data_IF_014827596569
#
_entry.id   IF_014827596569
#
_cell.length_a   1.000
_cell.length_b   1.000
_cell.length_c   1.000
_cell.angle_alpha   90.00
_cell.angle_beta   90.00
_cell.angle_gamma   90.00
#
_symmetry.space_group_name_H-M   'P 1'
#
loop_
_entity.id
_entity.type
_entity.pdbx_description
1 polymer ?
#
# COMPACT_ATOMS: atom_id res chain seq x y z
N UNK A 1 8.24 8.77 -4.24
CA UNK A 1 8.52 8.64 -3.05
C UNK A 1 7.27 9.45 -2.34
N UNK A 2 6.51 9.01 -1.25
CA UNK A 2 5.73 9.66 -0.61
C UNK A 2 6.74 9.98 0.64
N UNK A 3 5.82 11.41 0.94
CA UNK A 3 6.14 12.15 2.26
C UNK A 3 5.22 12.63 3.46
N UNK A 4 4.51 12.55 2.54
CA UNK A 4 2.92 12.66 3.52
C UNK A 4 1.32 12.18 3.25
N UNK A 5 1.26 11.31 3.52
CA UNK A 5 -0.31 11.32 3.21
C UNK A 5 -1.67 11.26 4.35
N UNK A 6 -2.29 12.47 3.88
CA UNK A 6 -3.93 12.85 4.71
C UNK A 6 -4.59 12.89 4.33
N UNK A 7 -5.77 12.49 5.18
CA UNK A 7 -7.13 11.67 4.79
C UNK A 7 -7.56 11.91 6.03
N UNK A 8 -9.18 12.43 5.96
CA UNK A 8 -10.40 13.30 7.13
C UNK A 8 -11.69 13.02 6.73
N UNK A 9 -12.69 13.01 7.47
CA UNK A 9 -13.83 12.22 7.12
C UNK A 9 -13.74 10.96 6.72
N UNK A 10 -13.44 9.58 7.06
CA UNK A 10 -13.28 8.15 6.06
C UNK A 10 -13.41 7.28 6.70
N UNK A 11 -13.95 6.34 6.81
CA UNK A 11 -14.28 5.62 7.18
C UNK A 11 -14.28 5.45 8.91
N UNK A 12 -13.64 4.99 10.03
CA UNK A 12 -13.73 5.40 11.41
C UNK A 12 -12.85 6.87 11.71
N UNK A 13 -11.93 7.17 10.75
CA UNK A 13 -11.29 8.90 10.98
C UNK A 13 -12.25 9.84 10.88
N UNK A 14 -12.76 10.26 12.13
CA UNK A 14 -13.26 11.66 12.30
C UNK A 14 -12.95 12.62 11.56
N UNK A 15 -11.49 13.30 12.16
CA UNK A 15 -10.72 14.17 12.05
C UNK A 15 -9.49 14.00 10.73
N UNK A 16 -8.83 14.91 10.27
CA UNK A 16 -8.14 14.42 9.17
C UNK A 16 -6.28 14.33 10.30
N UNK A 17 -5.92 13.34 9.51
CA UNK A 17 -5.16 12.30 10.00
C UNK A 17 -3.81 12.84 8.96
N UNK A 18 -2.45 12.11 9.40
CA UNK A 18 -1.50 12.06 8.63
C UNK A 18 -0.50 11.02 8.69
N UNK A 19 -0.34 10.18 7.70
CA UNK A 19 0.73 8.95 7.93
C UNK A 19 1.95 9.41 7.14
N UNK A 20 2.95 9.80 8.28
CA UNK A 20 4.03 10.91 7.74
C UNK A 20 5.18 10.05 7.21
N UNK A 21 5.67 10.13 6.29
CA UNK A 21 6.81 9.29 5.92
C UNK A 21 8.32 10.29 6.05
N UNK A 22 8.19 11.21 6.31
CA UNK A 22 9.46 12.35 6.71
C UNK A 22 9.97 12.04 8.15
N UNK A 23 11.22 11.75 8.18
CA UNK A 23 12.74 11.28 9.34
C UNK A 23 12.12 12.33 10.14
N UNK A 24 11.76 12.10 11.45
CA UNK A 24 12.63 12.45 12.61
C UNK A 24 13.77 13.01 12.84
N UNK A 25 14.00 14.36 13.41
CA UNK A 25 15.04 14.73 13.91
C UNK A 25 15.40 13.99 15.27
N UNK A 26 15.38 12.71 14.90
CA UNK A 26 16.15 11.75 16.73
C UNK A 26 17.19 10.75 16.15
N UNK A 27 17.82 10.79 17.23
CA UNK A 27 19.10 9.09 17.18
C UNK A 27 18.00 8.12 17.88
N UNK A 28 18.63 7.06 17.05
CA UNK A 28 18.16 5.58 17.34
C UNK A 28 19.16 4.86 18.46
N UNK A 29 18.83 4.13 18.67
CA UNK A 29 19.92 3.16 19.89
C UNK A 29 21.21 2.74 18.93
N UNK A 30 20.92 1.49 17.92
CA UNK A 30 21.53 1.63 16.53
C UNK A 30 21.42 2.54 16.07
N UNK A 31 22.99 2.82 15.53
CA UNK A 31 23.23 4.33 14.47
C UNK A 31 23.05 3.57 13.12
N UNK A 32 23.40 2.18 12.64
CA UNK A 32 23.01 1.86 11.78
C UNK A 32 21.70 1.87 10.85
N UNK A 33 20.10 2.27 11.57
CA UNK A 33 19.35 2.26 11.61
C UNK A 33 18.99 4.30 11.15
N UNK A 34 19.94 5.33 11.44
CA UNK A 34 19.93 6.75 11.05
C UNK A 34 20.55 6.89 9.71
N UNK A 35 21.12 5.73 9.49
CA UNK A 35 21.37 5.89 8.32
C UNK A 35 20.74 4.60 7.02
N UNK A 36 20.30 3.37 7.44
CA UNK A 36 19.85 2.40 6.21
C UNK A 36 18.81 2.49 6.18
N UNK A 37 18.11 2.65 7.43
CA UNK A 37 16.33 3.21 7.37
C UNK A 37 15.71 4.54 6.69
N UNK A 38 16.62 4.90 6.14
CA UNK A 38 16.24 6.44 5.56
C UNK A 38 16.99 6.56 3.77
N UNK A 39 15.73 6.92 3.35
CA UNK A 39 16.94 8.34 2.11
C UNK A 39 17.42 9.58 2.47
N UNK A 40 18.56 9.95 2.10
CA UNK A 40 18.59 11.19 1.94
C UNK A 40 18.18 11.81 1.00
N UNK A 41 17.48 12.74 0.78
CA UNK A 41 16.70 13.39 -0.09
C UNK A 41 17.77 15.09 0.14
N UNK A 42 17.76 15.62 0.47
CA UNK A 42 19.17 16.56 0.91
C UNK A 42 19.39 16.51 2.31
N UNK A 43 20.69 17.66 2.62
CA UNK A 43 21.16 18.33 3.68
C UNK A 43 19.98 18.26 4.99
N UNK A 44 18.65 18.60 4.62
CA UNK A 44 18.09 18.78 5.70
C UNK A 44 16.27 17.67 5.41
N UNK A 45 16.41 16.70 4.96
CA UNK A 45 15.25 16.23 4.56
C UNK A 45 15.99 14.62 4.64
N UNK A 46 15.02 14.03 5.20
CA UNK A 46 15.29 12.51 5.09
C UNK A 46 14.08 11.83 4.82
N UNK A 47 13.70 10.84 4.38
CA UNK A 47 12.35 10.00 4.30
C UNK A 47 12.45 8.41 4.66
N UNK A 48 11.78 7.91 5.39
CA UNK A 48 11.53 6.64 5.87
C UNK A 48 11.79 5.74 4.89
N UNK A 49 12.25 4.41 5.08
CA UNK A 49 12.32 3.50 4.11
C UNK A 49 11.03 2.68 4.37
N UNK A 50 10.93 2.46 5.34
CA UNK A 50 9.85 1.49 5.91
C UNK A 50 8.85 2.35 7.20
N UNK A 51 7.53 1.87 7.62
CA UNK A 51 6.63 2.44 8.17
C UNK A 51 5.55 0.96 8.63
N UNK A 52 5.75 1.25 9.88
CA UNK A 52 4.68 0.12 10.91
C UNK A 52 3.84 0.67 11.01
N UNK A 53 2.39 0.19 11.45
CA UNK A 53 1.13 0.37 11.77
C UNK A 53 0.85 -0.45 12.67
N UNK A 54 0.61 -0.32 14.22
CA UNK A 54 0.06 -1.29 15.45
C UNK A 54 -0.90 -0.46 15.71
N UNK A 55 -2.02 -1.59 16.42
CA UNK A 55 -3.42 -1.05 16.93
C UNK A 55 -4.06 -2.32 17.67
N UNK A 56 -4.93 -2.19 18.17
CA UNK A 56 -5.96 -3.41 18.41
C UNK A 56 -7.00 -3.81 17.28
N UNK A 57 -7.37 -4.58 17.41
CA UNK A 57 -8.38 -5.28 16.61
C UNK A 57 -9.63 -3.87 16.46
N UNK A 58 -10.83 -4.04 15.33
CA UNK A 58 -11.13 -3.33 15.13
C UNK A 58 -10.69 -1.33 15.72
N UNK A 59 -9.25 -0.91 15.84
CA UNK A 59 -8.82 0.14 16.15
C UNK A 59 -9.17 0.99 14.92
N UNK A 60 -9.05 0.77 13.80
CA UNK A 60 -8.90 1.50 12.59
C UNK A 60 -7.96 1.32 11.50
N UNK A 61 -7.05 0.51 11.68
CA UNK A 61 -5.42 0.26 10.45
C UNK A 61 -6.21 0.11 9.67
N UNK A 62 -6.62 -0.69 8.94
CA UNK A 62 -7.32 -0.97 7.89
C UNK A 62 -7.94 0.08 7.17
N UNK A 63 -8.64 0.95 7.78
CA UNK A 63 -8.88 1.92 7.54
C UNK A 63 -7.69 3.00 6.78
N UNK A 64 -6.60 3.06 7.48
CA UNK A 64 -5.66 4.01 6.95
C UNK A 64 -5.43 3.56 5.49
N UNK A 65 -5.07 1.79 4.94
CA UNK A 65 -5.02 1.44 4.01
C UNK A 65 -6.42 1.45 3.30
N UNK A 66 -7.68 2.05 3.17
CA UNK A 66 -8.73 2.05 2.46
C UNK A 66 -8.90 3.50 2.42
N UNK A 67 -8.26 4.04 3.16
CA UNK A 67 -8.53 5.54 2.44
C UNK A 67 -7.62 6.03 0.96
N UNK A 68 -6.43 5.12 1.23
CA UNK A 68 -5.07 5.47 0.05
C UNK A 68 -5.47 4.84 -0.81
N UNK A 69 -6.40 3.63 -0.54
CA UNK A 69 -6.72 2.60 -2.00
C UNK A 69 -7.89 3.19 -2.81
N UNK A 70 -9.02 4.05 -2.10
CA UNK A 70 -10.01 4.91 -2.40
C UNK A 70 -9.35 6.19 -3.37
N UNK A 71 -8.20 6.86 -2.44
CA UNK A 71 -7.85 7.91 -3.28
C UNK A 71 -7.18 7.42 -4.63
N UNK A 72 -6.08 6.60 -4.75
CA UNK A 72 -5.86 6.18 -5.74
C UNK A 72 -6.72 5.70 -6.89
N UNK A 73 -7.99 4.92 -6.39
CA UNK A 73 -8.73 4.37 -7.10
C UNK A 73 -9.72 5.37 -7.90
N UNK A 74 -10.10 6.79 -7.19
CA UNK A 74 -10.76 8.05 -7.54
C UNK A 74 -9.87 8.45 -8.27
N UNK A 75 -8.82 8.81 -8.22
CA UNK A 75 -7.77 9.47 -9.63
C UNK A 75 -7.83 8.27 -10.65
N UNK A 76 -7.96 6.97 -10.58
CA UNK A 76 -7.77 6.10 -11.88
C UNK A 76 -8.60 6.35 -12.27
N UNK A 77 -10.36 6.12 -12.04
CA UNK A 77 -11.76 5.91 -12.30
C UNK A 77 -12.42 6.83 -12.59
N UNK A 78 -12.06 8.17 -12.11
CA UNK A 78 -13.28 9.55 -12.00
C UNK A 78 -13.33 9.84 -13.39
N UNK A 79 -12.70 9.66 -14.17
CA UNK A 79 -13.67 9.94 -15.73
C UNK A 79 -13.99 9.01 -16.74
N UNK A 80 -13.76 7.31 -15.77
CA UNK A 80 -14.19 6.52 -16.56
C UNK A 80 -14.84 5.09 -16.22
N UNK A 81 -15.26 5.70 -14.66
CA UNK A 81 -16.68 5.09 -13.68
C UNK A 81 -17.39 6.09 -13.46
N UNK A 82 -18.79 6.45 -13.79
CA UNK A 82 -19.30 7.34 -13.09
C UNK A 82 -19.93 6.96 -11.30
N UNK A 83 -19.37 5.53 -10.84
CA UNK A 83 -19.73 5.19 -9.72
C UNK A 83 -17.93 5.37 -9.22
N UNK A 84 -16.86 6.06 -9.75
CA UNK A 84 -15.86 6.55 -8.83
C UNK A 84 -15.85 7.24 -7.60
N UNK A 85 -16.87 7.74 -7.13
CA UNK A 85 -16.97 8.22 -5.38
C UNK A 85 -17.27 7.46 -4.87
N UNK A 86 -17.99 6.06 -5.06
CA UNK A 86 -18.43 5.09 -4.25
C UNK A 86 -17.43 4.71 -3.66
N UNK A 87 -15.98 5.26 -3.82
CA UNK A 87 -15.24 3.95 -2.93
C UNK A 87 -15.01 5.26 -1.77
N UNK A 88 -16.04 6.57 -1.42
CA UNK A 88 -15.82 7.09 -0.36
C UNK A 88 -16.55 6.63 0.74
N UNK A 89 -16.29 6.43 2.08
CA UNK A 89 -16.87 5.98 3.31
C UNK A 89 -16.76 7.02 4.17
N UNK A 90 -17.85 7.70 4.67
CA UNK A 90 -17.82 8.98 5.56
C UNK A 90 -17.60 8.56 6.80
N UNK A 91 -17.00 9.86 7.88
CA UNK A 91 -17.37 9.10 9.07
C UNK A 91 -18.64 9.07 9.82
N UNK A 92 -19.54 8.20 9.87
CA UNK A 92 -21.14 7.97 10.07
C UNK A 92 -21.55 8.18 11.50
N UNK A 93 -20.67 7.95 12.53
CA UNK A 93 -20.98 8.16 14.12
C UNK A 93 -21.07 9.57 14.06
N UNK A 94 -20.97 10.52 13.04
CA UNK A 94 -21.44 12.21 13.70
C UNK A 94 -21.67 12.92 12.89
N UNK A 95 -23.08 13.11 13.67
CA UNK A 95 -24.12 14.18 12.73
C UNK A 95 -23.51 15.30 11.80
N UNK A 96 -22.62 15.83 12.67
CA UNK A 96 -22.02 17.15 11.37
C UNK A 96 -20.75 16.59 10.31
N UNK A 97 -20.29 15.20 10.38
CA UNK A 97 -19.54 15.41 9.43
C UNK A 97 -19.88 13.93 8.37
N UNK A 98 -21.09 13.53 8.62
CA UNK A 98 -21.54 12.44 7.88
C UNK A 98 -22.30 12.79 6.87
N UNK A 99 -22.55 14.35 6.53
CA UNK A 99 -22.97 14.88 5.18
C UNK A 99 -21.92 15.99 4.27
N UNK A 100 -20.98 16.05 5.63
CA UNK A 100 -19.40 16.85 4.69
C UNK A 100 -18.37 15.38 3.88
N UNK A 101 -18.13 16.58 3.04
CA UNK A 101 -16.78 15.66 1.92
C UNK A 101 -15.78 14.72 3.18
N UNK A 102 -15.08 13.93 2.42
CA UNK A 102 -13.94 13.43 2.60
C UNK A 102 -12.96 13.86 2.01
N UNK A 103 -11.90 13.98 2.78
CA UNK A 103 -10.55 15.01 2.53
C UNK A 103 -9.47 14.28 2.20
N UNK A 104 -8.65 14.43 0.89
CA UNK A 104 -7.67 13.64 0.44
C UNK A 104 -6.60 14.53 0.49
N UNK A 105 -5.36 13.94 0.57
CA UNK A 105 -4.13 14.69 0.11
C UNK A 105 -2.90 13.96 -0.15
N UNK A 106 -2.04 14.00 -0.90
CA UNK A 106 -0.51 13.50 -0.86
C UNK A 106 0.42 14.28 -1.52
N UNK A 107 1.38 14.09 -0.22
CA UNK A 107 2.71 14.69 -0.94
C UNK A 107 3.25 13.71 -1.01
N UNK A 108 4.51 14.29 -2.09
CA UNK A 108 5.45 13.21 -2.36
C UNK A 108 6.45 13.82 -3.53
N UNK A 109 7.41 12.91 -4.01
CA UNK A 109 8.43 13.38 -5.17
C UNK A 109 8.47 12.78 -6.51
N UNK A 110 9.23 13.38 -7.42
CA UNK A 110 8.85 13.03 -8.89
C UNK A 110 10.41 13.96 -9.21
N UNK A 111 11.27 12.79 -8.90
CA UNK A 111 13.07 13.23 -9.10
C UNK A 111 12.84 14.08 -8.06
N UNK A 112 13.30 15.51 -7.77
CA UNK A 112 13.51 16.58 -7.45
C UNK A 112 12.50 17.38 -7.08
N UNK A 113 11.41 17.42 -7.84
CA UNK A 113 10.23 18.14 -7.56
C UNK A 113 9.26 17.62 -6.03
N UNK A 114 9.27 18.22 -5.67
CA UNK A 114 7.94 17.76 -4.80
C UNK A 114 6.70 18.64 -4.98
N UNK A 115 5.57 17.35 -4.72
CA UNK A 115 4.13 17.94 -5.08
C UNK A 115 3.54 17.37 -4.18
N UNK A 116 1.94 18.03 -3.87
CA UNK A 116 0.92 18.36 -2.98
C UNK A 116 0.13 18.08 -4.01
N UNK A 117 -1.00 17.44 -4.02
CA UNK A 117 -1.93 16.85 -4.29
C UNK A 117 -3.25 16.47 -4.10
N UNK A 118 -4.21 17.06 -3.59
CA UNK A 118 -5.66 16.76 -3.33
C UNK A 118 -6.66 17.02 -3.92
N UNK A 119 -7.53 16.49 -3.04
CA UNK A 119 -9.64 16.76 -3.06
C UNK A 119 -10.33 16.42 -2.13
N UNK A 120 -11.31 17.54 -2.25
CA UNK A 120 -12.39 16.98 -1.27
C UNK A 120 -13.32 16.23 -1.98
N UNK A 121 -14.52 15.67 -1.48
CA UNK A 121 -15.15 14.82 -2.09
C UNK A 121 -17.11 14.48 -1.31
N UNK A 122 -17.69 14.20 -1.88
CA UNK A 122 -18.48 12.99 -1.44
C UNK A 122 -19.16 12.10 -2.66
N UNK A 123 -19.97 11.18 -2.15
CA UNK A 123 -20.46 10.16 -3.06
C UNK A 123 -21.05 11.27 -4.27
N UNK A 124 -21.71 11.52 -4.40
CA UNK A 124 -21.77 12.26 -5.47
C UNK A 124 -20.89 13.31 -6.19
N UNK A 125 -20.48 14.05 -5.88
CA UNK A 125 -19.19 15.18 -6.20
C UNK A 125 -18.25 15.66 -5.68
N UNK A 126 -17.07 16.30 -6.29
CA UNK A 126 -15.94 16.22 -6.32
C UNK A 126 -16.48 18.42 -5.42
N UNK A 127 -15.39 18.78 -4.18
CA UNK A 127 -16.10 19.52 -3.69
C UNK A 127 -15.07 21.25 -4.33
N UNK A 128 -13.74 20.13 -4.20
CA UNK A 128 -12.21 20.68 -4.24
C UNK A 128 -11.10 20.17 -5.30
N UNK A 129 -10.20 20.24 -5.63
CA UNK A 129 -9.28 19.97 -6.05
C UNK A 129 -7.96 20.53 -6.40
N UNK A 130 -6.76 20.44 -5.65
CA UNK A 130 -5.84 21.03 -5.95
C UNK A 130 -4.79 20.56 -6.40
N UNK A 131 -3.62 20.95 -7.39
CA UNK A 131 -2.14 20.79 -7.21
C UNK A 131 -1.01 21.91 -7.03
N UNK A 132 -0.16 21.61 -6.20
CA UNK A 132 0.66 22.54 -6.00
C UNK A 132 2.45 21.73 -6.72
N UNK A 133 3.29 22.37 -6.73
CA UNK A 133 4.54 22.00 -7.25
C UNK A 133 5.53 23.32 -6.38
N UNK A 134 6.93 22.41 -6.06
CA UNK A 134 7.26 22.83 -5.25
C UNK A 134 9.00 22.30 -6.05
N UNK A 135 9.41 23.15 -7.43
CA UNK A 135 10.71 23.03 -7.89
C UNK A 135 11.95 22.84 -7.50
N UNK A 136 11.65 24.40 -6.74
CA UNK A 136 12.95 24.53 -5.99
C UNK A 136 12.78 24.74 -4.24
N UNK A 137 12.71 26.31 -3.76
CA UNK A 137 12.65 26.66 -2.15
C UNK A 137 10.80 27.04 -2.24
N UNK A 138 9.92 27.62 -2.96
CA UNK A 138 8.71 27.78 -3.49
C UNK A 138 7.50 27.24 -3.91
N UNK A 139 6.84 26.77 -3.09
CA UNK A 139 5.52 26.09 -3.13
C UNK A 139 4.71 27.03 -4.10
N UNK A 140 3.81 26.46 -5.48
CA UNK A 140 3.09 27.59 -6.12
C UNK A 140 2.02 26.21 -6.53
N UNK A 141 0.96 26.94 -6.62
CA UNK A 141 -0.08 25.83 -7.12
C UNK A 141 -0.11 25.82 -8.80
N UNK A 142 -0.38 24.42 -9.38
CA UNK A 142 -0.57 24.71 -10.66
C UNK A 142 -2.01 24.80 -11.02
N UNK A 143 -2.84 24.05 -9.81
CA UNK A 143 -4.18 24.13 -10.45
C UNK A 143 -4.67 24.67 -9.44
N UNK A 144 -6.04 24.98 -8.91
CA UNK A 144 -7.15 25.08 -8.00
C UNK A 144 -8.30 25.22 -8.44
N UNK A 145 -9.31 24.44 -8.21
CA UNK A 145 -10.53 24.26 -9.16
C UNK A 145 -11.68 23.59 -7.40
N UNK A 146 -12.71 24.76 -7.38
CA UNK A 146 -13.58 24.57 -6.76
C UNK A 146 -15.13 23.95 -7.54
N UNK A 147 -15.78 23.35 -7.13
CA UNK A 147 -16.76 22.92 -7.54
C UNK A 147 -16.45 22.59 -9.19
N UNK A 148 -17.26 22.88 -10.30
CA UNK A 148 -16.88 22.71 -11.80
C UNK A 148 -15.99 23.71 -12.18
N UNK A 149 -15.23 24.47 -11.60
CA UNK A 149 -14.18 25.90 -12.10
C UNK A 149 -13.07 25.86 -11.36
N UNK A 150 -12.22 25.84 -12.60
CA UNK A 150 -11.08 26.11 -12.72
C UNK A 150 -11.02 27.75 -12.02
N UNK A 151 -10.33 27.68 -10.68
CA UNK A 151 -10.61 29.25 -9.81
C UNK A 151 -8.69 29.97 -10.04
N UNK A 152 -8.10 29.10 -10.40
CA UNK A 152 -6.84 29.96 -10.63
C UNK A 152 -5.94 28.45 -11.65
N UNK A 153 -5.07 29.28 -12.24
CA UNK A 153 -4.25 28.36 -13.12
C UNK A 153 -2.74 29.36 -13.46
N UNK A 154 -2.19 28.50 -13.40
CA UNK A 154 -0.39 28.86 -13.21
C UNK A 154 -0.53 29.08 -15.08
N UNK A 155 -0.09 30.38 -15.07
CA UNK A 155 0.69 30.58 -16.86
C UNK A 155 1.77 30.45 -16.98
N UNK A 156 2.60 30.36 -15.97
CA UNK A 156 3.99 30.10 -16.52
C UNK A 156 4.91 28.90 -15.95
N UNK A 157 4.21 27.89 -15.23
CA UNK A 157 4.72 26.84 -14.95
C UNK A 157 3.63 25.60 -14.72
N UNK A 158 2.69 25.71 -15.87
CA UNK A 158 1.87 24.77 -15.67
C UNK A 158 1.13 25.01 -17.12
N UNK A 159 2.38 24.91 -18.12
CA UNK A 159 1.62 25.41 -19.65
C UNK A 159 0.63 23.80 -20.02
N UNK A 160 0.25 22.74 -19.87
CA UNK A 160 -0.29 21.89 -20.22
C UNK A 160 -1.58 22.25 -19.91
N UNK A 161 -2.20 22.81 -18.20
CA UNK A 161 -3.16 23.18 -18.04
C UNK A 161 -3.69 24.37 -18.98
N UNK A 162 -3.26 25.31 -19.12
CA UNK A 162 -3.77 27.14 -19.35
C UNK A 162 -4.09 25.88 -21.30
N UNK A 163 -3.33 25.51 -21.55
CA UNK A 163 -3.41 25.04 -22.99
C UNK A 163 -4.54 23.83 -23.01
N UNK A 164 -4.71 23.45 -22.17
CA UNK A 164 -6.20 22.51 -22.00
C UNK A 164 -7.54 23.63 -22.05
N UNK A 165 -7.09 24.45 -20.84
CA UNK A 165 -8.24 25.58 -20.52
C UNK A 165 -8.47 26.48 -21.79
N UNK A 166 -7.58 26.90 -22.74
CA UNK A 166 -7.79 27.34 -23.80
C UNK A 166 -8.29 26.75 -25.56
N UNK A 167 -8.11 25.24 -25.28
CA UNK A 167 -8.66 24.56 -26.29
C UNK A 167 -10.40 24.67 -25.78
N UNK A 168 -10.68 24.73 -24.78
CA UNK A 168 -12.16 24.19 -24.26
C UNK A 168 -12.76 25.62 -24.19
N UNK A 169 -12.16 27.01 -24.02
CA UNK A 169 -13.09 28.46 -24.30
C UNK A 169 -13.88 28.23 -25.79
N UNK A 170 -13.66 27.75 -26.66
CA UNK A 170 -14.39 27.23 -27.98
C UNK A 170 -15.55 26.39 -27.87
N UNK A 171 -15.48 25.75 -26.42
CA UNK A 171 -15.93 24.34 -26.72
C UNK A 171 -17.46 24.87 -25.80
N UNK A 172 -19.20 24.39 -26.24
CA UNK A 172 -20.34 24.74 -25.30
C UNK A 172 -20.25 24.10 -24.26
N UNK A 173 -19.81 22.68 -24.07
CA UNK A 173 -20.16 21.90 -23.24
C UNK A 173 -19.03 21.92 -21.49
N UNK A 174 -19.90 21.59 -20.71
CA UNK A 174 -19.22 21.50 -19.65
C UNK A 174 -18.34 20.43 -19.16
N UNK A 175 -16.76 20.84 -19.66
CA UNK A 175 -15.64 19.84 -19.74
C UNK A 175 -15.36 18.48 -18.55
N UNK A 176 -15.00 18.90 -17.60
CA UNK A 176 -15.49 18.19 -16.47
C UNK A 176 -16.68 18.08 -15.51
N UNK A 177 -17.23 16.71 -15.30
CA UNK A 177 -17.91 16.61 -14.50
C UNK A 177 -17.76 17.06 -12.82
N UNK A 178 -19.31 17.32 -12.54
CA UNK A 178 -19.11 17.09 -10.49
C UNK A 178 -18.22 16.32 -10.30
N UNK A 179 -17.64 15.05 -10.98
CA UNK A 179 -17.61 13.60 -10.53
C UNK A 179 -15.93 13.02 -11.14
N UNK A 180 -15.46 14.42 -12.09
CA UNK A 180 -14.27 13.43 -12.75
C UNK A 180 -12.71 14.83 -11.86
N UNK A 181 -11.98 14.41 -11.62
CA UNK A 181 -10.53 15.42 -11.42
C UNK A 181 -9.92 15.62 -12.60
N UNK A 182 -9.63 16.75 -12.44
CA UNK A 182 -9.04 17.58 -13.43
C UNK A 182 -7.56 16.83 -13.82
N UNK A 183 -7.07 16.43 -12.50
CA UNK A 183 -6.08 15.78 -12.94
C UNK A 183 -6.31 14.51 -14.14
N UNK A 184 -7.32 13.91 -13.64
CA UNK A 184 -7.79 12.72 -14.20
C UNK A 184 -7.92 13.04 -16.41
N UNK A 185 -8.51 13.97 -16.33
CA UNK A 185 -8.46 14.39 -17.53
C UNK A 185 -7.44 14.66 -17.98
N UNK A 186 -6.15 15.30 -17.10
CA UNK A 186 -5.27 15.82 -18.02
C UNK A 186 -4.39 14.98 -18.43
N UNK A 187 -4.28 13.47 -17.41
CA UNK A 187 -3.34 12.22 -17.57
C UNK A 187 -4.50 11.88 -19.03
N UNK A 188 -5.46 12.09 -19.50
CA UNK A 188 -5.99 11.54 -20.96
C UNK A 188 -5.32 12.55 -22.21
N UNK A 189 -5.02 13.30 -21.98
CA UNK A 189 -4.45 14.15 -23.08
C UNK A 189 -2.74 14.31 -23.34
N UNK A 190 -2.47 13.59 -24.93
CA UNK A 190 -1.60 13.11 -25.27
C UNK A 190 -0.21 14.49 -24.53
N UNK A 191 -0.61 16.16 -24.83
CA UNK A 191 0.87 16.32 -24.69
C UNK A 191 0.67 16.85 -23.11
N UNK A 192 0.05 16.56 -21.92
CA UNK A 192 0.21 16.91 -20.76
C UNK A 192 0.71 16.13 -20.08
N UNK A 193 2.18 15.90 -20.59
CA UNK A 193 3.39 15.38 -19.88
C UNK A 193 3.37 14.97 -18.38
N UNK A 194 3.41 16.46 -18.00
CA UNK A 194 3.81 16.50 -16.56
C UNK A 194 2.41 15.93 -15.73
N UNK A 195 1.19 16.07 -16.03
CA UNK A 195 0.18 15.71 -15.17
C UNK A 195 0.12 14.10 -15.79
N UNK A 196 0.49 13.45 -16.78
CA UNK A 196 0.70 12.12 -16.51
C UNK A 196 1.84 11.03 -15.82
N UNK A 197 2.64 12.13 -15.95
CA UNK A 197 4.19 11.96 -15.25
C UNK A 197 3.29 11.73 -13.29
N UNK A 198 2.95 12.76 -12.69
CA UNK A 198 1.97 13.11 -11.40
C UNK A 198 1.25 11.77 -11.51
N UNK A 199 0.40 12.21 -12.20
CA UNK A 199 -0.85 10.78 -11.78
C UNK A 199 0.36 8.85 -12.40
N UNK A 200 0.75 9.01 -13.11
CA UNK A 200 1.09 7.65 -13.06
C UNK A 200 1.86 7.31 -11.64
N UNK A 201 2.64 8.10 -10.99
CA UNK A 201 3.72 8.11 -9.82
C UNK A 201 2.52 7.58 -8.50
N UNK A 202 1.50 8.60 -8.42
CA UNK A 202 0.11 8.45 -7.85
C UNK A 202 -0.56 6.86 -7.85
N UNK A 203 -0.38 6.62 -8.89
CA UNK A 203 -0.90 5.48 -9.72
C UNK A 203 -0.35 3.91 -9.60
N UNK A 204 0.90 3.91 -9.36
CA UNK A 204 1.98 3.13 -8.87
C UNK A 204 2.01 2.51 -7.61
N UNK A 205 1.31 3.39 -6.77
CA UNK A 205 1.75 2.85 -5.23
C UNK A 205 1.08 0.94 -5.16
N UNK A 206 1.84 0.41 -5.26
CA UNK A 206 0.89 -0.87 -4.85
C UNK A 206 0.51 -0.86 -3.70
N UNK A 207 -0.81 -1.42 -3.76
CA UNK A 207 -1.83 -1.43 -1.96
C UNK A 207 -2.63 -3.72 -2.62
N UNK A 208 -1.57 -3.92 -1.36
CA UNK A 208 -1.99 -5.20 -1.41
C UNK A 208 -2.60 -6.38 0.20
N UNK A 209 -3.49 -7.11 -0.12
CA UNK A 209 -3.89 -7.55 1.27
C UNK A 209 -2.81 -8.79 1.63
N UNK A 210 -2.39 -8.61 2.88
CA UNK A 210 -2.10 -10.12 3.66
C UNK A 210 -2.84 -11.21 3.89
N UNK A 211 -3.74 -11.28 3.27
CA UNK A 211 -4.86 -12.92 3.19
C UNK A 211 -4.77 -12.77 1.70
N UNK A 212 -5.33 -14.37 1.18
CA UNK A 212 -4.92 -14.48 -0.28
C UNK A 212 -6.18 -13.77 -0.91
N UNK A 213 -5.36 -13.58 -2.32
CA UNK A 213 -6.25 -12.58 -2.97
C UNK A 213 -6.08 -13.81 -4.35
N UNK A 214 -7.04 -13.77 -5.09
CA UNK A 214 -7.20 -14.43 -6.86
C UNK A 214 -6.10 -13.73 -7.18
N UNK A 215 -6.49 -12.39 -7.40
CA UNK A 215 -5.46 -11.61 -8.70
C UNK A 215 -4.05 -11.40 -8.10
N UNK A 216 -3.86 -11.45 -7.11
CA UNK A 216 -2.65 -12.00 -6.43
C UNK A 216 -1.96 -12.48 -6.85
N UNK A 217 -2.74 -13.98 -6.45
CA UNK A 217 -2.06 -15.69 -7.34
C UNK A 217 -1.71 -15.24 -8.99
N UNK A 218 -3.09 -15.07 -9.38
CA UNK A 218 -3.00 -14.35 -11.29
C UNK A 218 -1.90 -13.53 -10.94
N UNK A 219 -1.52 -12.86 -10.98
CA UNK A 219 0.09 -12.08 -10.97
C UNK A 219 0.82 -12.58 -10.74
N UNK A 220 0.88 -13.60 -9.96
CA UNK A 220 1.97 -14.13 -9.64
C UNK A 220 2.34 -15.56 -10.37
N UNK A 221 1.21 -16.16 -11.56
CA UNK A 221 1.47 -16.75 -12.38
C UNK A 221 1.56 -16.53 -13.32
N UNK A 222 1.14 -15.15 -13.62
CA UNK A 222 1.52 -14.18 -14.56
C UNK A 222 3.49 -14.45 -15.20
N UNK A 223 3.51 -13.61 -13.85
CA UNK A 223 4.87 -13.43 -13.78
C UNK A 223 6.02 -14.91 -14.03
N UNK A 224 5.48 -15.63 -13.79
CA UNK A 224 6.60 -16.98 -13.85
C UNK A 224 7.04 -17.08 -15.56
N UNK A 225 6.01 -16.65 -16.68
CA UNK A 225 6.38 -16.25 -17.76
C UNK A 225 7.53 -15.29 -18.36
N UNK A 226 7.87 -14.65 -17.36
CA UNK A 226 9.21 -13.78 -17.50
C UNK A 226 10.56 -14.24 -15.83
N UNK A 227 11.27 -14.77 -17.35
CA UNK A 227 12.24 -15.31 -16.72
C UNK A 227 13.49 -14.87 -15.17
N UNK A 228 13.06 -13.47 -15.87
CA UNK A 228 14.19 -12.47 -14.23
C UNK A 228 13.05 -12.74 -13.13
N UNK A 229 11.57 -12.54 -13.43
CA UNK A 229 10.91 -12.61 -12.21
C UNK A 229 10.62 -13.86 -11.83
N UNK A 230 10.77 -14.97 -12.73
CA UNK A 230 10.60 -16.21 -12.43
C UNK A 230 12.14 -16.69 -11.14
N UNK A 231 12.89 -16.05 -11.67
CA UNK A 231 14.36 -16.41 -10.98
C UNK A 231 14.06 -15.71 -9.19
N UNK A 232 13.76 -14.24 -9.69
CA UNK A 232 13.83 -13.32 -7.91
C UNK A 232 12.78 -14.45 -7.23
N UNK A 233 11.65 -15.06 -8.23
CA UNK A 233 10.15 -15.66 -7.27
C UNK A 233 10.77 -17.01 -6.63
N UNK A 234 11.76 -17.42 -6.94
CA UNK A 234 12.34 -18.92 -6.64
C UNK A 234 13.57 -19.04 -5.81
N UNK A 235 14.39 -17.68 -6.32
CA UNK A 235 15.52 -17.41 -5.01
C UNK A 235 14.80 -16.63 -4.05
N UNK A 236 13.85 -16.14 -3.99
CA UNK A 236 12.77 -15.67 -2.70
C UNK A 236 12.46 -16.63 -1.59
N UNK A 237 11.71 -17.47 -2.28
CA UNK A 237 11.06 -19.09 -1.88
C UNK A 237 12.42 -19.84 -1.39
N UNK A 238 13.15 -19.94 -2.13
CA UNK A 238 14.42 -20.69 -1.61
C UNK A 238 15.11 -20.28 -0.39
N UNK A 239 15.32 -18.69 -0.34
CA UNK A 239 15.94 -18.17 0.66
C UNK A 239 15.01 -18.07 1.97
N UNK A 240 13.68 -18.29 1.93
CA UNK A 240 12.36 -18.73 2.84
C UNK A 240 12.43 -20.16 3.21
N UNK A 241 13.36 -21.02 3.09
CA UNK A 241 13.70 -22.32 3.37
C UNK A 241 12.31 -23.04 3.31
N UNK A 242 11.68 -22.96 2.22
CA UNK A 242 10.04 -23.50 2.03
C UNK A 242 10.70 -25.54 1.17
N UNK A 243 11.36 -25.31 0.58
CA UNK A 243 12.10 -26.75 0.33
C UNK A 243 11.66 -26.65 -1.78
N UNK A 244 11.14 -25.40 -1.69
CA UNK A 244 11.28 -25.90 -3.34
C UNK A 244 11.93 -25.28 -4.30
N UNK A 245 12.47 -26.43 -5.48
CA UNK A 245 13.94 -26.26 -6.11
C UNK A 245 13.42 -25.34 -7.37
N UNK A 246 12.04 -25.74 -8.05
CA UNK A 246 11.35 -24.87 -9.40
C UNK A 246 10.18 -24.94 -9.15
N UNK A 247 9.36 -23.72 -9.88
CA UNK A 247 8.36 -23.81 -10.46
C UNK A 247 7.64 -23.70 -11.32
N UNK A 248 7.31 -24.57 -12.31
CA UNK A 248 6.63 -25.08 -13.24
C UNK A 248 4.91 -24.58 -14.30
N UNK A 249 4.51 -24.13 -14.87
CA UNK A 249 3.64 -23.63 -15.25
C UNK A 249 3.18 -24.59 -16.41
N UNK A 250 1.99 -25.34 -16.03
CA UNK A 250 0.87 -26.57 -17.28
C UNK A 250 0.43 -25.78 -17.74
N UNK A 251 -0.42 -26.13 -18.92
CA UNK A 251 -0.96 -25.39 -19.83
C UNK A 251 -2.13 -27.00 -19.37
N UNK A 252 -3.88 -26.55 -19.09
CA UNK A 252 -4.46 -27.51 -19.40
C UNK A 252 -5.31 -27.32 -20.59
N UNK A 253 -4.64 -28.68 -21.40
CA UNK A 253 -5.31 -29.55 -22.62
C UNK A 253 -6.44 -30.43 -22.80
N UNK A 254 -7.33 -30.43 -23.86
CA UNK A 254 -8.41 -30.77 -23.52
C UNK A 254 -8.37 -32.86 -23.95
N UNK A 255 -7.00 -33.23 -24.01
CA UNK A 255 -6.85 -34.81 -23.42
C UNK A 255 -7.02 -35.07 -22.02
N UNK A 256 -6.95 -33.54 -20.97
CA UNK A 256 -6.87 -34.17 -19.38
C UNK A 256 -8.10 -33.99 -19.63
N UNK A 257 -9.15 -32.74 -19.77
CA UNK A 257 -10.45 -32.42 -19.51
C UNK A 257 -11.38 -33.82 -19.45
N UNK A 258 -12.40 -34.31 -18.58
CA UNK A 258 -13.63 -34.98 -18.63
C UNK A 258 -14.21 -34.80 -19.88
N UNK A 259 -14.69 -35.23 -20.73
CA UNK A 259 -15.63 -35.38 -21.85
C UNK A 259 -16.82 -34.91 -21.76
N UNK A 260 -17.67 -34.89 -20.53
CA UNK A 260 -18.76 -34.41 -19.85
C UNK A 260 -19.22 -33.58 -19.61
N UNK A 261 -18.06 -32.39 -19.45
CA UNK A 261 -18.22 -30.70 -19.24
C UNK A 261 -18.81 -30.12 -20.30
N UNK A 262 -19.15 -29.00 -19.60
CA UNK A 262 -19.72 -28.01 -20.50
C UNK A 262 -18.71 -27.60 -21.23
N UNK A 263 -18.91 -26.99 -22.21
CA UNK A 263 -17.73 -26.32 -23.30
C UNK A 263 -17.41 -24.57 -22.79
N UNK A 264 -18.12 -24.15 -22.34
CA UNK A 264 -17.84 -22.97 -21.08
C UNK A 264 -17.43 -23.11 -19.78
N UNK A 265 -17.45 -24.41 -19.45
CA UNK A 265 -16.13 -24.90 -18.23
C UNK A 265 -15.01 -25.23 -18.79
N UNK A 266 -15.15 -25.51 -19.64
CA UNK A 266 -13.98 -26.41 -20.45
C UNK A 266 -12.90 -25.39 -20.82
N UNK A 267 -13.64 -24.24 -21.57
CA UNK A 267 -12.63 -22.80 -21.71
C UNK A 267 -12.21 -21.97 -20.56
N UNK A 268 -12.81 -21.86 -19.40
CA UNK A 268 -12.59 -21.52 -18.73
C UNK A 268 -11.39 -22.00 -18.06
N UNK A 269 -11.41 -23.25 -17.65
CA UNK A 269 -10.38 -24.26 -17.38
C UNK A 269 -9.15 -24.21 -18.26
N UNK A 270 -9.44 -24.07 -19.39
CA UNK A 270 -8.40 -24.28 -20.65
C UNK A 270 -7.48 -22.68 -20.54
N UNK A 271 -8.06 -22.00 -20.08
CA UNK A 271 -7.34 -20.63 -19.28
C UNK A 271 -6.45 -20.55 -18.01
N UNK A 272 -6.42 -21.63 -17.04
CA UNK A 272 -6.38 -21.36 -15.99
C UNK A 272 -5.19 -22.31 -15.94
N UNK A 273 -3.77 -22.05 -15.61
CA UNK A 273 -2.24 -22.04 -15.67
C UNK A 273 -2.25 -23.35 -14.18
N UNK A 274 -1.99 -24.47 -14.45
CA UNK A 274 -1.34 -25.08 -13.04
C UNK A 274 -0.16 -25.00 -12.88
N UNK A 275 0.48 -25.14 -11.83
CA UNK A 275 1.72 -25.04 -11.03
C UNK A 275 2.37 -26.18 -10.38
N UNK A 276 3.44 -26.20 -10.60
CA UNK A 276 3.75 -27.60 -10.18
C UNK A 276 5.17 -27.04 -9.85
N UNK A 277 5.36 -27.49 -8.26
CA UNK A 277 6.48 -27.20 -7.70
C UNK A 277 7.24 -28.39 -7.79
N UNK A 278 8.79 -28.23 -7.97
CA UNK A 278 9.86 -29.35 -7.85
C UNK A 278 10.16 -29.40 -6.81
N UNK A 279 10.78 -30.58 -5.58
CA UNK A 279 11.39 -30.80 -4.52
C UNK A 279 12.43 -32.12 -4.53
N UNK A 280 13.16 -32.01 -3.88
CA UNK A 280 14.51 -32.75 -3.53
C UNK A 280 14.13 -34.33 -3.30
N UNK A 281 14.17 -34.84 -4.08
CA UNK A 281 13.88 -36.57 -3.47
C UNK A 281 14.68 -37.37 -2.82
N UNK A 282 14.68 -37.86 -1.37
CA UNK A 282 15.63 -38.74 -0.99
C UNK A 282 15.56 -40.58 -1.26
N UNK A 283 16.54 -41.04 -1.03
CA UNK A 283 16.71 -42.74 -0.52
C UNK A 283 16.10 -42.90 0.26
N UNK A 284 16.10 -43.93 1.23
CA UNK A 284 16.34 -44.88 2.22
C UNK A 284 17.59 -44.52 3.29
N UNK A 285 18.59 -43.82 2.27
CA UNK A 285 20.03 -43.95 2.77
C UNK A 285 19.94 -41.80 2.96
N UNK A 286 18.98 -41.03 2.88
CA UNK A 286 18.94 -40.03 2.74
C UNK A 286 20.03 -39.31 1.99
N UNK A 287 20.25 -39.71 0.56
CA UNK A 287 21.09 -39.48 -0.27
C UNK A 287 19.99 -38.70 -1.23
N UNK A 288 19.89 -37.50 -2.40
CA UNK A 288 19.56 -37.63 -3.12
C UNK A 288 19.10 -37.71 -4.56
N UNK A 289 18.01 -38.73 -4.47
CA UNK A 289 18.08 -39.84 -5.40
C UNK A 289 17.27 -38.96 -6.70
N UNK A 290 17.02 -37.82 -6.67
CA UNK A 290 16.42 -37.35 -8.00
C UNK A 290 15.01 -36.08 -7.34
N UNK A 291 14.07 -35.45 -8.11
CA UNK A 291 13.52 -34.72 -7.98
C UNK A 291 11.95 -35.21 -8.05
N UNK A 292 11.27 -34.67 -7.19
CA UNK A 292 9.84 -34.96 -6.79
C UNK A 292 8.31 -33.66 -7.42
N UNK A 293 7.59 -33.49 -8.41
CA UNK A 293 6.50 -32.81 -8.64
C UNK A 293 5.62 -32.72 -7.98
N UNK A 294 4.90 -31.75 -7.37
CA UNK A 294 3.63 -31.94 -6.13
C UNK A 294 2.79 -30.64 -6.79
N UNK A 295 1.49 -31.10 -7.20
CA UNK A 295 0.82 -29.50 -7.37
C UNK A 295 0.42 -28.60 -6.40
N UNK A 296 1.49 -27.41 -6.74
CA UNK A 296 1.58 -26.59 -5.77
C UNK A 296 0.29 -25.91 -5.07
N UNK A 297 -1.01 -25.79 -5.41
CA UNK A 297 -2.36 -25.30 -5.61
C UNK A 297 -2.74 -26.50 -4.24
N UNK A 298 -2.85 -27.71 -4.21
CA UNK A 298 -2.94 -28.52 -3.13
C UNK A 298 -2.09 -28.78 -2.01
N UNK A 299 -1.11 -29.18 -2.29
CA UNK A 299 0.35 -29.84 -1.70
C UNK A 299 1.00 -28.57 -0.96
N UNK A 300 1.34 -27.64 -1.44
CA UNK A 300 2.07 -26.58 -0.57
C UNK A 300 1.22 -25.67 0.72
N UNK A 301 1.89 -25.57 1.55
CA UNK A 301 1.03 -24.66 2.53
C UNK A 301 1.11 -23.30 2.45
N UNK A 302 -0.07 -23.01 2.96
CA UNK A 302 -0.75 -21.24 2.92
C UNK A 302 0.63 -20.38 3.04
N UNK A 303 1.49 -20.63 3.83
CA UNK A 303 2.64 -20.00 4.00
C UNK A 303 3.24 -19.73 2.75
N UNK A 304 3.53 -20.53 2.15
CA UNK A 304 4.08 -20.60 0.98
C UNK A 304 3.35 -20.36 -0.20
N UNK A 305 2.54 -20.29 -0.17
CA UNK A 305 1.42 -20.37 -1.64
C UNK A 305 1.54 -18.32 -1.39
N UNK A 306 1.48 -17.64 -0.04
CA UNK A 306 1.17 -16.00 0.26
C UNK A 306 2.93 -16.24 -0.52
N UNK A 307 3.96 -16.46 0.17
CA UNK A 307 5.16 -16.05 -0.14
C UNK A 307 5.45 -16.04 -1.93
N UNK A 308 4.79 -16.95 -2.28
CA UNK A 308 4.69 -16.94 -4.06
C UNK A 308 3.88 -15.69 -4.23
N UNK A 309 2.70 -15.33 -3.86
CA UNK A 309 1.99 -14.44 -4.30
C UNK A 309 2.30 -13.04 -4.11
N UNK A 310 3.09 -13.26 -2.70
CA UNK A 310 3.77 -11.70 -2.44
C UNK A 310 4.98 -11.02 -3.26
N UNK A 311 5.70 -12.29 -3.70
CA UNK A 311 7.30 -12.23 -4.15
C UNK A 311 7.09 -11.01 -5.56
N UNK A 312 6.44 -11.18 -7.00
CA UNK A 312 6.00 -10.17 -7.61
C UNK A 312 5.76 -8.80 -7.44
N UNK A 313 5.31 -8.42 -6.05
CA UNK A 313 5.13 -7.20 -5.82
C UNK A 313 5.69 -6.71 -5.06
N UNK A 314 6.90 -7.41 -4.31
CA UNK A 314 7.89 -6.77 -3.72
C UNK A 314 9.25 -6.84 -5.15
N UNK A 315 9.76 -7.79 -5.94
CA UNK A 315 9.99 -7.15 -6.97
C UNK A 315 9.88 -6.47 -7.78
N UNK A 316 8.45 -6.15 -8.08
CA UNK A 316 8.01 -4.40 -8.82
C UNK A 316 8.46 -3.36 -7.79
N UNK A 317 8.08 -3.45 -6.74
CA UNK A 317 8.34 -2.56 -5.50
C UNK A 317 9.79 -1.57 -5.56
N UNK A 318 10.78 -2.61 -5.75
CA UNK A 318 12.21 -2.54 -5.01
C UNK A 318 12.72 -2.19 -6.99
N UNK A 319 12.47 -2.74 -7.78
CA UNK A 319 12.93 -2.93 -9.65
C UNK A 319 12.11 -1.18 -9.55
N UNK A 320 11.06 -1.15 -9.40
CA UNK A 320 10.38 0.45 -9.92
C UNK A 320 10.63 1.70 -8.68
N UNK A 321 11.20 1.08 -7.80
CA UNK A 321 10.86 2.13 -6.86
C UNK A 321 9.40 2.62 -6.54
N UNK A 322 8.94 1.52 -6.29
CA UNK A 322 7.33 2.13 -6.42
C UNK A 322 7.20 1.79 -4.89
N UNK A 323 6.06 2.78 -4.04
CA UNK A 323 5.99 2.03 -2.55
C UNK A 323 4.67 1.54 -2.72
N UNK A 324 5.14 0.47 -2.19
CA UNK A 324 4.47 -1.10 -1.67
C UNK A 324 3.98 -0.82 -0.20
N UNK A 325 2.32 -0.62 -0.26
CA UNK A 325 1.97 -1.00 1.56
C UNK A 325 0.70 -2.38 1.39
N UNK A 326 1.11 -3.05 2.77
CA UNK A 326 0.33 -4.27 2.66
C UNK A 326 -0.47 -4.32 3.88
N UNK A 327 -1.48 -4.24 4.04
CA UNK A 327 -2.46 -4.73 4.81
C UNK A 327 -2.27 -5.84 5.31
N UNK A 328 -2.57 -6.45 6.79
CA UNK A 328 -2.32 -7.38 7.96
C UNK A 328 -0.84 -8.24 7.31
N UNK A 329 0.16 -7.69 7.51
CA UNK A 329 1.38 -7.85 7.08
C UNK A 329 2.09 -9.40 7.12
N UNK A 330 1.19 -9.60 8.53
CA UNK A 330 1.82 -10.82 9.71
C UNK A 330 0.51 -12.07 9.19
N UNK A 331 -0.17 -11.88 8.29
CA UNK A 331 -0.92 -13.01 7.65
C UNK A 331 -0.28 -13.88 7.65
N UNK A 332 0.01 -15.30 8.15
CA UNK A 332 -0.28 -16.36 7.47
C UNK A 332 1.63 -16.37 7.26
N UNK A 333 2.72 -15.34 7.32
CA UNK A 333 3.99 -15.52 7.63
C UNK A 333 4.97 -15.96 8.47
N UNK A 334 5.81 -16.83 8.84
CA UNK A 334 6.18 -16.83 9.92
C UNK A 334 7.23 -15.40 10.17
N UNK A 335 7.02 -15.14 11.63
CA UNK A 335 7.61 -13.54 12.07
C UNK A 335 9.47 -13.41 11.75
N UNK A 336 10.16 -14.38 11.54
CA UNK A 336 10.90 -14.37 11.01
C UNK A 336 11.31 -13.79 9.64
N UNK A 337 10.55 -14.33 8.64
CA UNK A 337 10.32 -13.92 7.30
C UNK A 337 9.61 -12.33 6.82
N UNK A 338 8.64 -11.88 7.98
CA UNK A 338 8.27 -10.47 8.02
C UNK A 338 9.70 -9.77 8.45
N UNK A 339 10.45 -10.07 9.25
CA UNK A 339 11.86 -9.49 9.54
C UNK A 339 12.58 -9.28 8.39
N UNK A 340 12.54 -10.09 7.72
CA UNK A 340 13.63 -10.32 6.91
C UNK A 340 13.21 -9.45 5.53
N UNK A 341 12.19 -9.31 5.46
CA UNK A 341 11.47 -8.80 4.31
C UNK A 341 11.44 -7.06 4.48
N UNK A 342 11.50 -6.74 6.08
CA UNK A 342 11.36 -4.77 6.54
C UNK A 342 13.15 -4.46 6.10
N UNK A 343 13.58 -5.91 6.68
CA UNK A 343 15.58 -6.09 6.25
C UNK A 343 15.89 -5.56 5.11
N UNK A 344 15.44 -6.30 4.14
CA UNK A 344 15.21 -5.73 2.66
C UNK A 344 14.91 -4.41 2.79
N UNK A 345 13.85 -4.23 2.80
CA UNK A 345 13.17 -2.22 2.48
C UNK A 345 14.24 -1.99 3.18
N UNK A 346 14.87 -1.85 4.32
CA UNK A 346 15.55 -1.10 5.34
C UNK A 346 17.42 -0.94 4.59
N UNK A 347 17.11 -1.75 4.04
CA UNK A 347 19.07 -2.70 3.53
C UNK A 347 19.31 -1.10 2.76
N UNK A 348 20.67 -1.13 2.51
CA UNK A 348 21.58 -0.31 1.76
C UNK A 348 20.97 -0.28 0.18
N UNK A 349 20.66 -1.76 0.14
CA UNK A 349 20.45 -1.76 -1.61
C UNK A 349 19.50 -1.25 -1.95
N UNK A 350 18.27 -1.27 -1.02
CA UNK A 350 16.94 -0.24 -1.60
C UNK A 350 16.88 0.98 -1.28
N UNK A 351 17.25 1.78 -2.53
CA UNK A 351 17.27 2.92 -3.34
C UNK A 351 16.36 3.66 -3.40
N UNK A 352 15.21 2.75 -3.62
CA UNK A 352 13.97 3.99 -4.05
C UNK A 352 12.62 3.60 -3.63
N UNK A 353 12.65 2.02 -2.78
CA UNK A 353 11.25 2.07 -2.77
C UNK A 353 10.94 2.10 -0.99
N UNK A 354 9.87 1.80 -0.83
CA UNK A 354 9.30 2.54 0.61
C UNK A 354 7.91 1.24 0.94
N UNK A 355 7.95 0.53 1.94
CA UNK A 355 7.11 -0.23 3.04
C UNK A 355 6.60 0.51 3.83
N UNK A 356 4.95 0.34 3.76
CA UNK A 356 4.56 0.72 4.91
C UNK A 356 3.26 -0.80 4.88
N UNK A 357 3.09 -0.87 6.28
CA UNK A 357 2.80 -2.21 6.39
C UNK A 357 1.95 -1.98 7.76
N UNK A 358 0.67 -2.70 8.22
CA UNK A 358 -0.04 -2.92 8.99
C UNK A 358 0.19 -4.15 9.58
N UNK A 359 0.34 -4.36 10.77
CA UNK A 359 0.95 -5.80 11.28
C UNK A 359 -0.04 -5.80 13.21
N UNK A 360 0.19 -6.71 13.11
CA UNK A 360 -0.37 -7.54 14.55
C UNK A 360 1.11 -7.98 14.84
N UNK A 361 2.09 -8.61 14.53
CA UNK A 361 3.42 -9.03 15.14
C UNK A 361 4.21 -8.23 15.63
N UNK A 362 4.30 -8.44 16.94
CA UNK A 362 4.97 -7.65 18.19
C UNK A 362 6.54 -7.53 18.09
N UNK A 363 7.04 -9.08 17.27
CA UNK A 363 8.35 -9.00 17.15
C UNK A 363 9.26 -8.17 16.09
N UNK A 364 8.45 -7.29 15.13
CA UNK A 364 8.66 -6.38 14.52
C UNK A 364 9.30 -4.85 15.26
N UNK A 365 8.38 -4.95 16.67
CA UNK A 365 8.66 -3.71 17.59
C UNK A 365 10.13 -4.04 18.22
N UNK A 366 10.92 -3.48 17.96
CA UNK A 366 12.60 -3.76 17.88
C UNK A 366 13.39 -2.35 17.57
N UNK A 367 13.44 -2.24 18.76
CA UNK A 367 14.54 -0.73 18.41
C UNK A 367 16.31 -1.14 17.99
N UNK A 368 16.08 -2.34 17.09
CA UNK A 368 17.30 -3.04 16.62
C UNK A 368 16.65 -3.06 15.34
N UNK A 369 15.25 -2.67 14.52
CA UNK A 369 14.77 -3.06 13.42
C UNK A 369 14.49 -1.78 13.07
N UNK A 370 13.48 -1.09 13.77
CA UNK A 370 12.60 0.33 13.16
C UNK A 370 13.35 1.55 14.43
N UNK A 371 13.58 2.60 13.34
CA UNK A 371 13.17 3.90 14.27
C UNK A 371 12.30 3.91 14.95
N UNK A 372 12.09 5.25 16.07
CA UNK A 372 10.91 5.27 16.67
C UNK A 372 9.30 5.99 15.65
N UNK A 373 10.08 6.45 14.54
CA UNK A 373 9.12 7.51 13.45
C UNK A 373 8.82 6.23 12.79
N UNK A 374 9.17 5.21 12.68
CA UNK A 374 8.93 4.43 11.72
C UNK A 374 7.66 3.69 12.74
N UNK A 375 7.08 3.82 13.42
CA UNK A 375 6.34 2.86 14.22
C UNK A 375 4.98 4.01 14.82
N UNK A 376 4.03 3.75 14.10
CA UNK A 376 2.80 4.55 14.09
C UNK A 376 1.96 3.72 15.00
N UNK A 377 0.71 4.29 15.64
CA UNK A 377 -0.54 3.35 16.29
C UNK A 377 -1.17 3.89 15.93
N UNK A 378 -2.46 3.22 15.55
CA UNK A 378 -4.13 3.75 15.63
C UNK A 378 -4.94 2.90 16.81
N UNK A 379 -5.51 3.88 17.86
CA UNK A 379 -6.14 3.92 18.96
C UNK A 379 -8.15 4.67 18.11
N UNK A 380 -8.84 3.89 18.55
CA UNK A 380 -10.06 4.31 18.75
C UNK A 380 -10.39 5.23 20.03
N UNK A 381 -11.16 6.08 20.02
CA UNK A 381 -11.21 6.96 21.51
C UNK A 381 -12.70 6.68 21.48
N UNK A 382 -13.45 6.97 23.03
CA UNK A 382 -14.79 6.47 23.32
C UNK A 382 -16.21 6.93 22.45
N UNK A 383 -15.60 7.78 21.45
CA UNK A 383 -17.01 8.31 20.26
C UNK A 383 -16.40 7.49 19.05
N UNK A 384 -15.79 6.30 18.83
CA UNK A 384 -15.77 5.65 17.67
C UNK A 384 -14.71 5.93 16.95
N UNK A 385 -14.04 6.98 17.24
CA UNK A 385 -12.84 7.82 16.27
C UNK A 385 -11.74 7.30 16.20
N UNK A 386 -10.99 7.01 15.38
CA UNK A 386 -9.31 6.63 14.83
C UNK A 386 -8.75 7.83 14.66
N UNK A 387 -7.65 7.24 15.57
CA UNK A 387 -6.34 8.62 16.01
C UNK A 387 -5.39 7.93 15.47
N UNK A 388 -4.91 8.42 14.71
CA UNK A 388 -3.03 7.88 13.94
C UNK A 388 -1.73 8.35 15.39
N UNK A 389 -0.98 8.30 15.38
CA UNK A 389 0.14 8.83 15.91
C UNK A 389 1.21 7.94 16.11
N UNK A 390 2.23 8.54 16.05
CA UNK A 390 3.98 8.34 15.95
C UNK A 390 4.06 7.94 17.55
N UNK A 391 5.33 6.69 17.29
CA UNK A 391 5.82 6.27 18.88
C UNK A 391 6.61 7.58 19.23
N UNK A 392 7.28 8.82 18.23
CA UNK A 392 7.61 9.60 18.88
C UNK A 392 7.03 10.58 19.72
N UNK A 393 5.33 10.82 19.29
CA UNK A 393 4.53 11.79 20.04
C UNK A 393 4.74 11.48 21.25
N UNK A 394 4.95 10.05 21.78
CA UNK A 394 5.00 9.76 22.83
C UNK A 394 5.89 10.42 24.35
N UNK A 395 6.10 11.24 25.35
CA UNK A 395 6.66 11.69 26.42
C UNK A 395 7.21 10.26 26.56
N UNK A 396 8.51 10.51 26.68
CA UNK A 396 9.48 9.78 27.78
C UNK A 396 9.86 8.41 27.26
N UNK A 397 9.65 7.81 25.99
CA UNK A 397 10.38 6.91 25.37
C UNK A 397 11.32 6.79 25.05
N UNK A 398 12.43 6.07 25.81
CA UNK A 398 14.03 6.31 25.16
C UNK A 398 14.02 5.39 24.22
N UNK A 399 15.05 5.34 23.31
CA UNK A 399 15.50 4.76 22.17
C UNK A 399 16.33 3.38 22.49
N UNK A 400 16.54 3.17 23.51
CA UNK A 400 17.05 1.60 24.25
C UNK A 400 15.72 0.77 25.33
N UNK A 401 14.44 1.09 24.66
CA UNK A 401 13.23 1.18 25.32
C UNK A 401 12.92 -0.33 24.43
N UNK A 402 12.70 -1.12 25.28
CA UNK A 402 11.99 -2.59 24.78
C UNK A 402 10.21 -2.08 23.90
N UNK A 403 10.62 -1.85 22.60
CA UNK A 403 9.00 -1.25 22.33
C UNK A 403 8.05 -2.51 22.37
N UNK A 404 8.43 -3.84 22.27
CA UNK A 404 7.58 -4.70 22.17
C UNK A 404 6.72 -5.08 23.77
N UNK A 405 7.88 -5.24 24.71
CA UNK A 405 7.03 -4.91 26.02
C UNK A 405 6.46 -3.94 26.91
N UNK A 406 6.86 -2.81 26.21
CA UNK A 406 6.11 -1.10 26.37
C UNK A 406 4.55 -1.55 25.65
N UNK A 407 4.74 -1.76 24.97
CA UNK A 407 3.27 -1.89 23.68
C UNK A 407 2.66 -3.12 24.41
N UNK A 408 2.77 -4.18 24.64
CA UNK A 408 2.29 -5.71 24.85
C UNK A 408 1.69 -4.87 26.96
N UNK A 409 2.53 -4.17 27.71
CA UNK A 409 1.99 -3.58 28.77
C UNK A 409 1.01 -2.12 28.63
N UNK A 410 0.48 -1.75 27.45
CA UNK A 410 -0.24 -0.91 26.93
C UNK A 410 0.06 0.46 27.80
N UNK A 411 1.56 0.68 27.47
CA UNK A 411 2.18 2.08 27.60
C UNK A 411 1.98 2.90 26.63
N UNK A 412 1.73 2.44 25.35
CA UNK A 412 2.23 2.79 23.95
C UNK A 412 0.19 3.54 24.10
N UNK A 413 -0.77 2.94 24.19
CA UNK A 413 -1.82 2.92 23.82
C UNK A 413 -2.37 1.68 22.63
N UNK A 414 -3.48 2.01 22.34
CA UNK A 414 -3.57 0.99 21.35
C UNK A 414 -3.43 -0.56 21.10
N UNK A 415 -3.97 -1.15 22.69
CA UNK A 415 -4.16 -2.09 22.71
C UNK A 415 -5.76 -2.50 23.28
N UNK A 416 -5.86 -3.62 22.84
CA UNK A 416 -7.33 -4.26 23.19
C UNK A 416 -7.46 -4.22 25.12
N UNK A 417 -8.69 -3.33 25.02
CA UNK A 417 -9.11 -3.72 26.71
C UNK A 417 -10.16 -5.31 26.69
N UNK A 418 -9.67 -6.12 27.28
CA UNK A 418 -10.51 -7.28 27.36
C UNK A 418 -10.80 -7.19 28.89
N UNK A 419 -12.64 -7.85 28.60
CA UNK A 419 -12.78 -7.67 29.92
C UNK A 419 -12.31 -9.23 30.68
N UNK A 420 -13.07 -10.03 31.18
CA UNK A 420 -13.29 -11.54 31.75
C UNK A 420 -13.91 -11.83 30.96
N UNK A 421 -13.64 -13.43 30.04
CA UNK A 421 -14.03 -13.82 28.95
C UNK A 421 -14.70 -15.53 29.79
N UNK A 422 -14.37 -15.59 31.23
CA UNK A 422 -14.90 -16.60 32.14
C UNK A 422 -16.90 -16.43 32.22
N UNK A 423 -16.97 -15.40 32.30
CA UNK A 423 -18.63 -14.50 32.50
C UNK A 423 -19.53 -15.15 31.23
N UNK A 424 -19.03 -15.46 29.70
CA UNK A 424 -19.61 -15.89 29.02
C UNK A 424 -19.87 -17.43 29.02
N UNK A 425 -19.69 -18.41 30.46
CA UNK A 425 -19.87 -19.62 30.16
C UNK A 425 -21.08 -20.08 30.84
N UNK A 426 -21.78 -18.73 31.70
CA UNK A 426 -23.20 -19.29 31.98
C UNK A 426 -23.87 -19.41 31.15
N UNK A 427 -24.16 -20.79 30.58
CA UNK A 427 -25.65 -21.55 30.23
C UNK A 427 -26.21 -21.85 30.79
N UNK A 428 -26.71 -21.08 31.95
CA UNK A 428 -27.96 -21.38 32.97
C UNK A 428 -29.18 -21.01 32.48
#
# INVERSE_FOLDING_TARGET
>A
MIEEFSFGNFGSFKEIQTLNMTAAKIKSKEKSLDTNNLFQVNENLSLLKSKAIYGANASGKSNVVRALSAFIKIINYSVKDERSLSFIDTFRLSTETVSEPAFFQLIFRVGKTRYRYGFEADVKSIKSEWLFSTPNKREQPLFIREENEIIEMNQTHFEEGVLYQKLLKDSKDQIFTERSLFLTHLNSIGFAKQSQQIFKTITSILIVSGLTDKRMYDIAVESLSDEIQKDFILDFLKKADVGINDLKTIEITNDVLPNNLEEEVKQKLRKEKLIISSKTQFDSNLQVAGESDFSFVYQESEGTKKMFELSPFIYYSLKEGTPLIIDEFDARFHPLLTKKIVELYNSPENKTSQLVFITHDTNLLSHELLRRDQIDFVEKDKYGASHLYTLVEIKGVRNNASYEKDYIQGKYGAVPFLGDFTNLISFE
#
